data_IF_447419704998
#
_entry.id   IF_447419704998
#
_cell.length_a   1.000
_cell.length_b   1.000
_cell.length_c   1.000
_cell.angle_alpha   90.00
_cell.angle_beta   90.00
_cell.angle_gamma   90.00
#
_symmetry.space_group_name_H-M   'P 1'
#
loop_
_entity.id
_entity.type
_entity.pdbx_description
1 polymer ?
#
# COMPACT_ATOMS: atom_id res chain seq x y z
N UNK A 1 20.66 -10.70 -27.75
CA UNK A 1 19.78 -11.82 -27.28
C UNK A 1 19.02 -10.50 -26.14
N UNK A 2 18.49 -9.59 -26.98
CA UNK A 2 17.05 -8.73 -26.20
C UNK A 2 15.73 -9.48 -26.09
N UNK A 3 15.45 -9.85 -24.67
CA UNK A 3 14.59 -10.05 -23.93
C UNK A 3 13.71 -8.76 -24.60
N UNK A 4 12.64 -8.64 -24.97
CA UNK A 4 11.37 -8.16 -25.13
C UNK A 4 10.85 -8.31 -24.38
N UNK A 5 11.13 -7.56 -22.78
CA UNK A 5 10.02 -7.61 -21.76
C UNK A 5 8.57 -6.73 -21.74
N UNK A 6 7.60 -7.21 -22.71
CA UNK A 6 6.29 -6.29 -22.63
C UNK A 6 6.02 -6.12 -21.20
N UNK A 7 6.08 -5.22 -20.66
CA UNK A 7 6.16 -4.41 -19.40
C UNK A 7 4.15 -4.23 -20.06
N UNK A 8 3.37 -4.88 -19.70
CA UNK A 8 2.37 -4.20 -20.26
C UNK A 8 1.85 -3.09 -18.56
N UNK A 9 1.90 -2.07 -18.94
CA UNK A 9 1.68 -1.05 -18.24
C UNK A 9 0.29 -1.24 -17.68
N UNK A 10 0.36 -1.03 -16.10
CA UNK A 10 -0.85 -1.27 -15.29
C UNK A 10 -1.89 -0.41 -16.19
N UNK A 11 -3.30 -0.88 -16.07
CA UNK A 11 -4.45 -0.06 -16.74
C UNK A 11 -5.36 0.84 -16.23
N UNK A 12 -4.50 0.51 -14.59
CA UNK A 12 -5.13 1.34 -13.17
C UNK A 12 -4.34 1.52 -12.24
N UNK A 13 -4.34 3.21 -11.96
CA UNK A 13 -3.91 3.06 -10.51
C UNK A 13 -3.91 2.69 -9.17
N UNK A 14 -3.34 1.86 -8.54
CA UNK A 14 -3.05 1.50 -7.74
C UNK A 14 -2.97 2.27 -6.07
N UNK A 15 -3.94 2.56 -5.17
CA UNK A 15 -4.08 3.32 -4.02
C UNK A 15 -3.37 1.73 -2.95
N UNK A 16 -2.24 2.50 -2.26
CA UNK A 16 -2.12 1.41 -1.11
C UNK A 16 -3.37 1.87 0.07
N UNK A 17 -3.71 0.23 0.45
CA UNK A 17 -4.90 0.67 1.55
C UNK A 17 -4.35 -0.74 2.57
N UNK A 18 -4.77 -0.82 4.29
CA UNK A 18 -5.00 -1.65 4.92
C UNK A 18 -6.33 -1.87 5.54
N UNK A 19 -6.81 -2.59 4.30
CA UNK A 19 -8.44 -2.68 4.96
C UNK A 19 -8.38 -4.64 5.45
N UNK A 20 -8.95 -4.85 7.00
CA UNK A 20 -9.42 -5.82 6.82
C UNK A 20 -11.08 -6.57 6.46
N UNK A 21 -10.74 -7.67 6.15
CA UNK A 21 -11.56 -8.50 5.42
C UNK A 21 -11.69 -9.56 5.22
N UNK A 22 -12.58 -10.30 4.49
CA UNK A 22 -12.92 -11.96 4.59
C UNK A 22 -12.90 -12.47 2.66
N UNK A 23 -12.15 -13.42 2.34
CA UNK A 23 -12.83 -13.37 0.85
C UNK A 23 -13.36 -15.31 1.41
N UNK A 24 -14.41 -15.25 0.74
CA UNK A 24 -15.49 -16.20 0.33
C UNK A 24 -15.20 -17.02 -0.79
N UNK A 25 -14.87 -18.34 -0.91
CA UNK A 25 -15.25 -19.22 -1.83
C UNK A 25 -15.76 -20.16 -1.62
N UNK A 26 -16.81 -20.64 -2.95
CA UNK A 26 -18.00 -21.67 -1.98
C UNK A 26 -18.31 -21.97 -0.81
N UNK A 27 -18.41 -22.56 0.23
CA UNK A 27 -18.24 -22.66 1.45
C UNK A 27 -17.03 -22.75 2.34
N UNK A 28 -15.88 -21.90 2.00
CA UNK A 28 -14.81 -21.86 3.04
C UNK A 28 -15.07 -20.12 2.80
N UNK A 29 -14.40 -19.65 3.76
CA UNK A 29 -14.50 -18.05 4.44
C UNK A 29 -12.59 -18.27 4.70
N UNK A 30 -11.71 -17.07 4.49
CA UNK A 30 -10.81 -16.74 4.99
C UNK A 30 -10.26 -15.42 5.09
N UNK A 31 -9.65 -15.28 6.53
CA UNK A 31 -9.60 -13.51 6.32
C UNK A 31 -8.82 -13.22 5.58
N UNK A 32 -8.77 -11.84 5.27
CA UNK A 32 -7.79 -11.33 4.06
C UNK A 32 -7.47 -10.14 4.96
N UNK A 33 -6.02 -9.61 4.33
CA UNK A 33 -5.92 -8.35 4.34
C UNK A 33 -5.57 -7.77 2.50
N UNK A 34 -6.22 -6.35 2.52
CA UNK A 34 -6.25 -5.92 1.57
C UNK A 34 -5.01 -5.02 1.19
N UNK A 35 -4.19 -5.09 0.24
CA UNK A 35 -2.86 -4.44 0.48
C UNK A 35 -2.78 -2.95 -0.46
N UNK A 36 -3.71 -3.18 -1.67
CA UNK A 36 -3.54 -2.44 -2.62
C UNK A 36 -5.26 -2.42 -2.88
N UNK A 37 -5.94 -1.31 -3.72
CA UNK A 37 -6.89 -0.99 -4.39
C UNK A 37 -7.08 -0.27 -5.81
N UNK A 38 -8.07 -0.71 -6.64
CA UNK A 38 -8.14 0.02 -7.98
C UNK A 38 -9.45 0.16 -7.81
N UNK A 39 -10.08 0.75 -9.37
CA UNK A 39 -11.52 0.55 -9.28
C UNK A 39 -11.74 -0.67 -9.90
N UNK A 40 -10.84 -1.32 -10.62
CA UNK A 40 -11.17 -2.46 -11.45
C UNK A 40 -10.18 -3.45 -10.56
N UNK A 41 -9.51 -3.74 -9.46
CA UNK A 41 -9.37 -5.15 -8.40
C UNK A 41 -8.69 -4.69 -7.35
N UNK A 42 -8.05 -5.21 -6.96
CA UNK A 42 -7.31 -5.78 -5.35
C UNK A 42 -6.53 -6.55 -5.11
N UNK A 43 -5.12 -5.86 -4.61
CA UNK A 43 -4.32 -7.33 -4.09
C UNK A 43 -4.28 -7.31 -2.30
N UNK A 44 -5.03 -8.73 -1.97
CA UNK A 44 -5.03 -9.34 -0.32
C UNK A 44 -4.21 -10.54 -0.66
N UNK A 45 -3.25 -9.71 0.87
CA UNK A 45 -2.89 -10.85 1.52
C UNK A 45 -3.76 -12.11 2.39
N UNK A 46 -3.89 -13.39 2.61
CA UNK A 46 -4.49 -14.18 3.06
C UNK A 46 -3.97 -14.89 4.46
N UNK A 47 -4.67 -14.69 5.87
CA UNK A 47 -4.33 -15.42 7.33
C UNK A 47 -4.37 -16.50 6.85
N UNK A 48 -4.44 -16.82 5.81
CA UNK A 48 -5.06 -18.70 6.23
C UNK A 48 -5.04 -19.25 4.82
N UNK A 49 -5.24 -20.72 4.26
CA UNK A 49 -5.24 -21.74 3.14
C UNK A 49 -6.57 -21.31 2.06
N UNK A 50 -6.47 -20.34 1.29
CA UNK A 50 -7.68 -20.77 0.23
C UNK A 50 -7.50 -21.23 -0.79
N UNK A 51 -8.65 -22.39 -0.72
CA UNK A 51 -8.71 -23.57 -2.18
C UNK A 51 -9.29 -23.27 -3.35
N UNK A 52 -8.84 -21.94 -3.43
CA UNK A 52 -9.25 -21.16 -4.52
C UNK A 52 -8.02 -20.99 -5.93
N UNK A 53 -8.10 -21.31 -7.17
CA UNK A 53 -7.16 -21.04 -7.88
C UNK A 53 -7.35 -20.08 -9.39
N UNK A 54 -6.65 -19.59 -9.75
CA UNK A 54 -6.72 -18.43 -10.54
C UNK A 54 -8.02 -18.56 -11.33
N UNK A 55 -8.50 -17.94 -12.04
CA UNK A 55 -9.94 -18.02 -12.83
C UNK A 55 -10.83 -18.10 -12.07
N UNK A 56 -10.99 -18.64 -10.50
CA UNK A 56 -12.05 -18.75 -9.50
C UNK A 56 -12.90 -17.70 -9.29
N UNK A 57 -13.82 -17.35 -9.31
CA UNK A 57 -14.83 -16.16 -8.97
C UNK A 57 -14.80 -17.07 -7.21
N UNK A 58 -14.89 -15.04 -6.55
CA UNK A 58 -14.52 -14.90 -5.26
C UNK A 58 -15.20 -14.23 -4.71
N UNK A 59 -15.67 -13.80 -3.73
CA UNK A 59 -16.62 -12.72 -3.33
C UNK A 59 -15.86 -12.43 -1.90
N UNK A 60 -15.22 -10.78 -2.29
CA UNK A 60 -14.51 -10.14 -0.68
C UNK A 60 -15.50 -9.45 0.05
N UNK A 61 -15.56 -9.33 1.27
CA UNK A 61 -16.34 -8.58 2.31
C UNK A 61 -15.42 -7.81 3.20
N UNK A 62 -15.53 -6.58 3.42
CA UNK A 62 -14.79 -6.13 4.14
C UNK A 62 -15.89 -4.92 4.44
N UNK A 63 -15.40 -4.70 6.17
CA UNK A 63 -16.80 -3.47 6.62
C UNK A 63 -16.52 -1.77 6.13
N UNK A 64 -15.47 -1.63 5.30
CA UNK A 64 -15.34 -0.30 5.06
C UNK A 64 -16.02 -0.15 3.07
N UNK A 65 -15.67 -1.79 2.47
CA UNK A 65 -15.71 -1.44 1.26
C UNK A 65 -17.13 -2.61 0.91
N UNK A 66 -17.78 -2.96 1.42
CA UNK A 66 -18.81 -3.76 1.15
C UNK A 66 -18.81 -4.96 1.04
N UNK A 67 -19.63 -5.88 -0.40
CA UNK A 67 -19.07 -6.38 -1.15
C UNK A 67 -18.93 -6.62 -2.01
N UNK A 68 -17.47 -7.26 -2.54
CA UNK A 68 -17.46 -7.24 -3.65
C UNK A 68 -17.08 -8.55 -4.52
N UNK A 69 -17.12 -8.60 -5.91
CA UNK A 69 -17.43 -10.23 -6.73
C UNK A 69 -16.19 -9.97 -7.39
N UNK A 70 -15.47 -10.69 -7.74
CA UNK A 70 -14.29 -10.92 -8.96
C UNK A 70 -13.92 -12.10 -8.89
N UNK A 71 -12.55 -12.09 -9.71
CA UNK A 71 -11.78 -13.76 -10.47
C UNK A 71 -10.54 -13.52 -9.91
N UNK A 72 -9.72 -14.65 -9.27
CA UNK A 72 -8.34 -14.44 -8.94
C UNK A 72 -7.58 -14.52 -10.21
N UNK A 73 -6.70 -13.79 -10.30
CA UNK A 73 -6.02 -13.60 -11.57
C UNK A 73 -4.25 -14.29 -11.52
N UNK A 74 -4.28 -14.03 -10.12
CA UNK A 74 -2.70 -14.85 -9.59
C UNK A 74 -3.01 -15.24 -8.62
N UNK A 75 -2.15 -15.99 -7.74
CA UNK A 75 -2.12 -16.51 -6.07
C UNK A 75 -0.50 -16.54 -6.61
N UNK A 76 0.60 -15.88 -5.22
CA UNK A 76 1.53 -15.78 -4.86
C UNK A 76 2.01 -15.56 -3.50
N UNK A 77 2.82 -16.66 -2.91
CA UNK A 77 3.51 -16.43 -1.44
C UNK A 77 2.47 -15.81 -0.59
N UNK A 78 1.19 -16.99 -0.79
CA UNK A 78 -0.14 -15.68 0.32
C UNK A 78 -1.08 -14.80 0.03
N UNK A 79 -0.45 -14.49 -1.07
CA UNK A 79 -0.98 -13.27 -2.06
C UNK A 79 -1.95 -13.72 -3.09
N UNK A 80 -2.73 -13.17 -3.25
CA UNK A 80 -4.05 -12.83 -4.05
C UNK A 80 -4.39 -11.53 -4.73
N UNK A 81 -4.08 -11.83 -6.29
CA UNK A 81 -4.84 -10.75 -6.85
C UNK A 81 -6.17 -10.88 -7.10
N UNK A 82 -6.74 -10.44 -7.37
CA UNK A 82 -8.39 -10.18 -7.76
C UNK A 82 -8.61 -9.01 -8.49
N UNK A 83 -9.43 -9.35 -9.83
CA UNK A 83 -10.15 -8.53 -10.56
C UNK A 83 -11.70 -8.92 -10.64
N UNK A 84 -12.51 -7.27 -10.32
CA UNK A 84 -13.47 -7.15 -9.46
C UNK A 84 -14.48 -7.52 -11.12
N UNK A 85 -15.40 -8.19 -10.64
CA UNK A 85 -16.53 -8.05 -11.84
C UNK A 85 -17.12 -6.47 -11.47
N UNK A 86 -16.42 -5.85 -12.53
CA UNK A 86 -16.99 -4.30 -12.52
C UNK A 86 -18.44 -3.56 -13.15
N UNK A 87 -19.45 -3.84 -12.04
CA UNK A 87 -20.85 -3.47 -12.34
C UNK A 87 -21.40 -2.24 -11.54
N UNK A 88 -22.33 -1.26 -11.66
CA UNK A 88 -22.56 -0.63 -11.04
C UNK A 88 -22.94 -0.24 -9.31
N UNK A 89 -22.86 -1.06 -8.77
CA UNK A 89 -22.73 -1.61 -6.88
C UNK A 89 -21.36 -1.47 -6.84
N UNK A 90 -20.74 -2.56 -7.54
CA UNK A 90 -19.13 -2.42 -7.20
C UNK A 90 -18.21 -0.91 -7.60
N UNK A 91 -18.63 -0.51 -8.21
CA UNK A 91 -18.41 1.14 -8.67
C UNK A 91 -18.85 2.12 -7.48
N UNK A 92 -19.97 1.97 -7.09
CA UNK A 92 -20.44 2.78 -6.11
C UNK A 92 -19.76 2.26 -4.81
N UNK A 93 -19.28 1.55 -4.09
CA UNK A 93 -18.91 0.44 -3.20
C UNK A 93 -17.30 1.05 -2.71
N UNK A 94 -16.78 1.10 -4.21
CA UNK A 94 -15.07 1.38 -4.02
C UNK A 94 -14.63 2.71 -4.37
N UNK A 95 -16.38 3.40 -5.07
CA UNK A 95 -15.68 4.93 -5.29
C UNK A 95 -15.98 5.60 -3.57
N UNK A 96 -17.01 5.28 -2.64
CA UNK A 96 -17.40 5.29 -1.32
C UNK A 96 -16.40 5.09 -0.56
N UNK A 97 -15.70 4.00 -0.55
CA UNK A 97 -14.72 3.44 -0.13
C UNK A 97 -13.31 4.55 -0.35
N UNK A 98 -13.06 5.27 -1.47
CA UNK A 98 -11.96 6.20 -1.60
C UNK A 98 -12.41 7.63 -1.35
N UNK A 99 -13.67 7.83 -1.00
CA UNK A 99 -14.15 9.25 -0.66
C UNK A 99 -14.45 8.92 0.75
N UNK A 100 -15.24 8.19 1.29
CA UNK A 100 -15.09 8.87 2.92
C UNK A 100 -14.28 7.51 3.56
N UNK A 101 -13.46 6.71 3.15
CA UNK A 101 -12.57 5.64 4.14
C UNK A 101 -10.92 5.90 4.08
N UNK A 102 -10.36 6.45 2.70
CA UNK A 102 -9.24 6.24 1.70
C UNK A 102 -8.56 7.06 3.14
N UNK A 103 -7.99 6.21 4.02
CA UNK A 103 -6.94 7.05 4.41
C UNK A 103 -5.37 7.15 3.94
N UNK A 104 -4.74 7.84 3.40
CA UNK A 104 -3.71 7.57 2.65
C UNK A 104 -2.75 7.48 3.52
N UNK A 105 -1.87 6.13 3.83
CA UNK A 105 -0.64 5.46 4.44
C UNK A 105 0.38 6.45 4.15
N UNK A 106 0.57 7.10 4.92
CA UNK A 106 2.16 7.87 4.61
C UNK A 106 3.12 7.30 5.62
N UNK A 107 3.98 6.26 4.38
CA UNK A 107 5.07 5.56 5.91
C UNK A 107 5.81 6.50 6.24
N UNK A 108 5.45 6.11 7.70
CA UNK A 108 6.65 6.76 8.61
C UNK A 108 7.79 6.69 8.71
N UNK A 109 8.66 6.78 8.25
CA UNK A 109 10.49 6.44 9.12
C UNK A 109 10.38 6.98 9.71
N UNK A 110 10.47 6.29 11.06
CA UNK A 110 10.99 6.26 11.69
C UNK A 110 12.45 6.98 11.40
N UNK A 111 12.70 8.18 11.74
CA UNK A 111 14.23 8.46 11.58
C UNK A 111 14.59 8.81 12.79
N UNK A 112 15.26 8.10 13.02
CA UNK A 112 16.16 8.13 14.12
C UNK A 112 16.55 9.98 14.48
N UNK A 113 16.53 10.55 15.50
CA UNK A 113 17.24 11.65 15.21
C UNK A 113 19.22 11.10 15.90
N UNK A 114 20.13 11.06 14.56
CA UNK A 114 21.21 11.62 15.57
C UNK A 114 21.70 12.81 16.11
N UNK A 115 21.93 12.79 17.18
CA UNK A 115 22.45 13.26 17.58
C UNK A 115 23.67 13.68 17.54
N UNK A 116 23.87 14.81 16.84
CA UNK A 116 25.04 15.10 16.86
C UNK A 116 25.49 16.30 18.23
N UNK A 117 26.64 15.80 18.97
CA UNK A 117 27.28 16.31 20.02
C UNK A 117 28.07 17.23 19.55
N UNK A 118 27.91 18.43 19.52
CA UNK A 118 28.64 19.65 19.32
C UNK A 118 29.51 19.70 20.35
N UNK A 119 31.09 19.34 20.11
CA UNK A 119 32.36 19.39 20.72
C UNK A 119 32.04 21.15 20.65
N UNK A 120 32.32 22.04 21.61
CA UNK A 120 32.66 23.52 21.74
C UNK A 120 34.48 23.31 21.87
N UNK A 121 34.99 23.89 20.53
CA UNK A 121 36.20 24.09 20.87
C UNK A 121 36.62 25.96 20.77
N UNK A 122 36.54 26.49 22.23
CA UNK A 122 36.22 27.81 23.05
C UNK A 122 38.19 28.20 22.13
N UNK A 123 37.93 29.28 21.27
CA UNK A 123 39.32 29.96 20.33
C UNK A 123 39.24 30.80 21.16
N UNK A 124 40.25 30.94 22.11
CA UNK A 124 40.92 32.34 22.63
C UNK A 124 41.29 33.35 21.57
N UNK A 125 40.96 34.48 21.74
CA UNK A 125 41.56 35.62 20.34
C UNK A 125 42.65 36.46 21.47
N UNK A 126 43.63 36.00 20.99
CA UNK A 126 45.02 37.15 21.40
C UNK A 126 45.06 37.93 19.65
N UNK A 127 45.16 39.64 19.88
CA UNK A 127 45.83 40.14 18.99
C UNK A 127 45.70 41.41 19.81
N UNK A 128 46.75 41.82 20.19
CA UNK A 128 47.95 42.55 20.15
C UNK A 128 47.80 44.04 19.66
N UNK A 129 47.71 45.09 20.37
CA UNK A 129 47.93 46.02 20.20
C UNK A 129 48.45 46.73 18.64
N UNK A 130 47.68 47.74 18.41
CA UNK A 130 48.61 48.81 17.74
C UNK A 130 47.72 50.41 17.74
N UNK A 131 48.60 50.84 18.24
CA UNK A 131 48.33 52.76 18.45
C UNK A 131 48.52 53.36 17.32
N UNK A 132 47.78 54.02 16.80
CA UNK A 132 48.07 55.29 15.46
C UNK A 132 48.47 56.17 15.93
N UNK A 133 49.79 56.28 15.00
CA UNK A 133 50.26 57.63 15.35
C UNK A 133 49.84 58.96 14.46
N UNK A 134 49.40 60.22 14.98
CA UNK A 134 49.20 61.84 14.16
C UNK A 134 48.63 62.57 14.89
#
# INVERSE_FOLDING_TARGET
MTRNLKITARKADRKNCRVFGHVKYLNSQVDARILNLSPTGAALEMKGPLHAASGSKVRIEAENLGLLEGVIRWKHNGRVGIQFDVNSNARAQISSYFRFFHKEMRPVLAVRPLVRTAVNVERTPHLTTSTPNS
#
